data_IF_733835948619
#
_entry.id   IF_733835948619
#
_cell.length_a   1.000
_cell.length_b   1.000
_cell.length_c   1.000
_cell.angle_alpha   90.00
_cell.angle_beta   90.00
_cell.angle_gamma   90.00
#
_symmetry.space_group_name_H-M   'P 1'
#
loop_
_entity.id
_entity.type
_entity.pdbx_description
1 polymer ?
#
# COMPACT_ATOMS: atom_id res chain seq x y z
N UNK A 1 29.34 11.64 8.63
CA UNK A 1 27.94 12.18 8.36
C UNK A 1 28.01 12.56 7.17
N UNK A 2 29.57 12.49 6.41
CA UNK A 2 28.92 13.87 4.62
C UNK A 2 29.15 12.49 3.25
N UNK A 3 29.19 11.42 3.41
CA UNK A 3 28.91 10.87 2.22
C UNK A 3 27.37 10.01 1.68
N UNK A 4 26.33 10.39 2.34
CA UNK A 4 25.28 10.02 2.35
C UNK A 4 24.38 10.95 1.50
N UNK A 5 24.47 12.59 1.33
CA UNK A 5 23.76 13.32 0.95
C UNK A 5 24.07 13.53 -0.67
N UNK A 6 24.98 12.68 -1.46
CA UNK A 6 25.04 13.13 -2.58
C UNK A 6 24.13 11.91 -3.33
N UNK A 7 23.28 11.13 -3.44
CA UNK A 7 22.66 10.17 -3.67
C UNK A 7 21.38 10.63 -4.16
N UNK A 8 20.60 11.84 -3.38
CA UNK A 8 19.15 12.41 -3.37
C UNK A 8 18.47 12.92 -4.81
N UNK A 9 19.90 13.23 -5.50
CA UNK A 9 19.01 13.84 -7.01
C UNK A 9 19.82 14.34 -7.78
N UNK A 10 19.36 13.05 -8.72
CA UNK A 10 19.80 12.98 -9.55
C UNK A 10 18.47 12.73 -10.30
N UNK A 11 17.09 13.74 -11.05
CA UNK A 11 16.16 13.61 -12.06
C UNK A 11 16.89 13.21 -13.29
N UNK A 12 17.00 11.86 -13.38
CA UNK A 12 17.49 11.64 -15.09
C UNK A 12 16.74 11.77 -15.81
N UNK A 13 16.76 13.11 -16.46
CA UNK A 13 16.34 13.56 -17.60
C UNK A 13 16.31 12.65 -18.51
N UNK A 14 14.85 11.70 -18.94
CA UNK A 14 15.11 11.29 -20.38
C UNK A 14 15.40 12.43 -21.76
N UNK A 15 16.66 12.03 -21.56
CA UNK A 15 17.41 12.80 -22.75
C UNK A 15 16.90 12.59 -24.11
N UNK A 16 16.27 13.25 -25.30
CA UNK A 16 15.85 12.66 -26.43
C UNK A 16 16.91 11.82 -26.79
N UNK A 17 16.39 10.48 -27.53
CA UNK A 17 16.73 9.08 -27.84
C UNK A 17 17.75 9.09 -29.06
N UNK A 18 19.34 9.79 -28.38
CA UNK A 18 20.31 9.54 -29.76
C UNK A 18 20.26 7.59 -30.20
N UNK A 19 19.69 7.58 -30.63
CA UNK A 19 19.84 6.36 -31.22
C UNK A 19 20.63 6.42 -32.94
N UNK A 20 21.33 5.32 -32.89
CA UNK A 20 22.66 5.42 -34.08
C UNK A 20 21.29 4.85 -35.39
N UNK A 21 21.40 5.56 -36.63
CA UNK A 21 20.48 5.24 -37.51
C UNK A 21 20.64 3.67 -38.07
N UNK A 22 21.82 2.98 -38.38
CA UNK A 22 22.28 1.86 -38.56
C UNK A 22 21.45 0.97 -37.24
N UNK A 23 21.04 1.36 -35.95
CA UNK A 23 20.14 0.38 -35.15
C UNK A 23 18.95 0.67 -35.62
N UNK A 24 18.45 2.11 -35.64
CA UNK A 24 16.59 2.06 -36.22
C UNK A 24 16.25 1.16 -37.18
N UNK A 25 17.36 1.20 -38.24
CA UNK A 25 17.05 0.30 -39.36
C UNK A 25 17.16 -1.29 -38.59
N UNK A 26 18.16 -1.40 -38.13
CA UNK A 26 17.68 -2.75 -37.92
C UNK A 26 16.70 -3.08 -36.89
N UNK A 27 16.35 -2.71 -35.84
CA UNK A 27 15.13 -2.84 -35.14
C UNK A 27 14.02 -2.86 -36.19
N UNK A 28 14.08 -1.81 -37.16
CA UNK A 28 12.73 -1.70 -38.07
C UNK A 28 12.41 -2.86 -38.85
N UNK A 29 13.48 -3.62 -39.53
CA UNK A 29 13.90 -4.86 -40.19
C UNK A 29 13.25 -5.54 -39.05
N UNK A 30 13.75 -5.93 -38.07
CA UNK A 30 13.45 -7.54 -36.76
C UNK A 30 11.95 -6.99 -36.76
N UNK A 31 11.18 -5.38 -36.54
CA UNK A 31 9.91 -5.19 -36.34
C UNK A 31 8.76 -5.94 -37.71
N UNK A 32 9.65 -6.20 -38.94
CA UNK A 32 8.93 -6.43 -39.66
C UNK A 32 8.37 -8.67 -39.85
N UNK A 33 9.60 -8.96 -38.99
CA UNK A 33 9.60 -10.55 -38.98
C UNK A 33 8.72 -10.83 -37.83
N UNK A 34 8.86 -9.98 -36.56
CA UNK A 34 7.97 -10.35 -35.43
C UNK A 34 6.76 -10.15 -35.87
N UNK A 35 5.77 -10.96 -35.16
CA UNK A 35 3.87 -10.53 -35.23
C UNK A 35 3.51 -9.20 -34.77
N UNK A 36 4.35 -8.15 -35.10
CA UNK A 36 4.15 -6.67 -34.70
C UNK A 36 2.77 -6.32 -35.17
N UNK A 37 2.35 -5.41 -34.67
CA UNK A 37 0.75 -4.89 -35.31
C UNK A 37 1.37 -3.92 -36.10
N UNK A 38 0.63 -3.51 -37.67
CA UNK A 38 1.31 -2.64 -38.40
C UNK A 38 -0.27 -2.65 -39.53
N UNK A 39 0.31 -1.69 -39.63
CA UNK A 39 -0.99 -0.98 -40.71
C UNK A 39 -0.82 0.31 -41.43
N UNK A 40 -1.67 1.15 -41.90
CA UNK A 40 -2.14 2.45 -42.49
C UNK A 40 -2.66 3.09 -41.09
N UNK A 41 -1.91 4.55 -41.02
CA UNK A 41 -2.68 5.09 -40.06
C UNK A 41 -2.51 6.74 -40.79
N UNK A 42 -3.19 7.58 -40.83
CA UNK A 42 -3.13 9.11 -40.86
C UNK A 42 -2.58 9.68 -40.11
N UNK A 43 -1.25 10.27 -40.16
CA UNK A 43 -0.46 11.08 -39.06
C UNK A 43 -0.47 12.48 -39.24
N UNK A 44 -1.00 13.40 -38.23
CA UNK A 44 -1.15 14.68 -38.79
C UNK A 44 0.35 15.67 -38.02
N UNK A 45 0.47 16.40 -39.06
CA UNK A 45 2.41 17.38 -38.96
C UNK A 45 2.06 18.23 -37.80
N UNK A 46 3.37 18.35 -37.69
CA UNK A 46 3.22 19.19 -36.12
C UNK A 46 3.32 20.49 -36.51
N UNK A 47 2.96 21.23 -37.74
CA UNK A 47 2.70 22.56 -38.08
C UNK A 47 1.59 23.00 -39.02
N UNK A 48 1.17 22.43 -39.71
CA UNK A 48 0.59 23.07 -40.81
C UNK A 48 -0.96 21.97 -40.38
N UNK A 49 -1.00 21.25 -39.33
CA UNK A 49 -2.32 20.14 -39.26
C UNK A 49 -2.45 19.38 -40.53
N UNK A 50 -1.74 19.35 -41.71
CA UNK A 50 -1.53 18.02 -42.53
C UNK A 50 -1.72 16.73 -41.84
N UNK A 51 -2.80 16.42 -42.22
CA UNK A 51 -2.67 14.58 -42.03
C UNK A 51 -2.18 14.09 -43.62
N UNK A 52 -1.13 13.04 -43.28
CA UNK A 52 -0.30 11.97 -44.27
C UNK A 52 -0.96 10.47 -43.77
N UNK A 53 -0.79 10.18 -44.81
CA UNK A 53 -0.80 8.60 -44.73
C UNK A 53 0.28 7.80 -44.46
N UNK A 54 0.62 7.07 -43.39
CA UNK A 54 1.91 6.54 -43.23
C UNK A 54 2.12 5.08 -43.12
N UNK A 55 2.49 3.91 -43.19
CA UNK A 55 2.75 2.63 -42.85
C UNK A 55 3.41 2.75 -41.15
N UNK A 56 2.63 2.36 -40.77
CA UNK A 56 3.40 1.78 -39.33
C UNK A 56 3.48 0.61 -39.01
N UNK A 57 4.47 0.42 -37.77
CA UNK A 57 5.23 -1.23 -37.28
C UNK A 57 5.22 -0.97 -35.95
N UNK A 58 4.99 -1.48 -34.65
CA UNK A 58 5.05 -1.05 -33.35
C UNK A 58 5.84 -2.75 -33.15
N UNK A 59 6.70 -2.25 -32.87
CA UNK A 59 7.69 -3.68 -32.08
C UNK A 59 8.27 -2.99 -30.74
N UNK A 60 7.83 -4.42 -29.70
CA UNK A 60 8.14 -3.23 -28.15
C UNK A 60 7.46 -2.31 -28.33
N UNK A 61 8.44 -1.33 -27.31
CA UNK A 61 7.98 -0.06 -27.12
C UNK A 61 8.32 0.93 -28.24
N UNK A 62 8.84 0.76 -29.27
CA UNK A 62 9.16 1.51 -30.66
C UNK A 62 7.96 1.25 -31.56
N UNK A 63 7.58 2.16 -31.84
CA UNK A 63 6.83 2.48 -32.87
C UNK A 63 7.38 3.11 -34.44
N UNK A 64 7.44 2.65 -35.18
CA UNK A 64 8.07 2.81 -36.56
C UNK A 64 7.34 3.67 -37.42
N UNK A 65 7.26 4.58 -38.40
CA UNK A 65 6.23 4.63 -39.81
C UNK A 65 7.34 4.80 -41.02
N UNK A 66 6.88 4.93 -42.13
CA UNK A 66 7.29 4.68 -43.12
C UNK A 66 6.19 5.11 -44.39
N UNK A 67 6.91 6.09 -45.35
CA UNK A 67 5.94 6.90 -46.28
C UNK A 67 5.33 5.56 -47.41
N UNK A 68 6.09 4.18 -47.59
CA UNK A 68 5.09 3.34 -48.33
C UNK A 68 5.12 1.49 -46.92
N UNK A 69 4.54 0.49 -47.46
CA UNK A 69 4.34 -0.66 -46.70
C UNK A 69 5.90 -1.64 -46.73
N UNK A 70 6.86 -0.92 -47.94
CA UNK A 70 7.48 -1.91 -48.57
C UNK A 70 8.85 -1.09 -48.53
N UNK A 71 8.81 0.51 -47.78
CA UNK A 71 10.20 0.99 -47.30
C UNK A 71 11.04 0.37 -46.28
N UNK A 72 12.37 0.04 -46.84
CA UNK A 72 13.62 -0.11 -46.40
C UNK A 72 13.91 0.71 -44.90
N UNK A 73 14.41 2.49 -45.37
CA UNK A 73 14.54 2.88 -43.86
C UNK A 73 12.91 4.02 -43.66
N UNK A 74 13.05 3.60 -42.39
CA UNK A 74 11.62 4.13 -41.60
C UNK A 74 11.70 6.11 -41.36
N UNK A 75 10.76 6.44 -41.74
CA UNK A 75 10.49 7.81 -41.85
C UNK A 75 10.76 8.40 -40.70
N UNK A 76 10.23 7.97 -39.77
CA UNK A 76 10.55 7.87 -37.91
C UNK A 76 10.19 6.99 -37.13
N UNK A 77 10.53 7.51 -36.10
CA UNK A 77 10.50 6.25 -34.63
C UNK A 77 9.82 7.25 -33.66
N UNK A 78 9.01 6.52 -32.60
CA UNK A 78 7.80 6.85 -31.73
C UNK A 78 8.37 6.20 -30.71
N UNK A 79 8.89 6.44 -29.97
CA UNK A 79 9.39 5.80 -28.28
C UNK A 79 7.63 5.74 -27.48
N UNK A 80 7.05 5.06 -27.31
CA UNK A 80 6.17 4.60 -26.16
C UNK A 80 6.00 4.69 -25.07
N UNK A 81 7.67 4.29 -24.54
CA UNK A 81 7.95 4.02 -22.93
C UNK A 81 7.28 5.21 -22.23
N UNK A 82 6.32 5.17 -21.36
CA UNK A 82 5.69 6.26 -20.35
C UNK A 82 4.75 6.91 -21.10
N UNK A 83 4.26 6.51 -22.76
CA UNK A 83 3.23 7.42 -23.08
C UNK A 83 2.10 7.05 -22.76
N UNK A 84 1.38 8.25 -23.01
CA UNK A 84 -0.28 8.17 -22.82
C UNK A 84 -1.16 8.30 -23.97
N UNK A 85 -1.87 7.19 -24.66
CA UNK A 85 -2.87 6.99 -25.06
C UNK A 85 -4.32 6.85 -25.16
N UNK A 86 -4.97 7.68 -25.70
CA UNK A 86 -6.08 8.41 -25.57
C UNK A 86 -7.08 8.89 -27.04
N UNK A 87 -8.60 8.60 -26.81
CA UNK A 87 -9.38 8.51 -28.01
C UNK A 87 -9.31 9.94 -28.33
N UNK A 88 -9.65 10.71 -29.53
CA UNK A 88 -9.37 12.18 -29.67
C UNK A 88 -10.79 12.27 -30.28
N UNK A 89 -11.59 12.94 -29.74
CA UNK A 89 -13.01 13.37 -30.54
C UNK A 89 -12.53 14.85 -31.19
N UNK A 90 -12.95 14.75 -32.52
CA UNK A 90 -12.45 15.72 -33.27
C UNK A 90 -13.72 15.88 -34.18
N UNK A 91 -13.92 17.07 -34.21
CA UNK A 91 -15.36 17.24 -34.77
C UNK A 91 -15.68 16.98 -36.39
N UNK A 92 -14.48 16.83 -37.13
CA UNK A 92 -14.82 16.37 -39.06
C UNK A 92 -13.66 14.79 -38.62
N UNK A 93 -13.07 14.23 -37.81
CA UNK A 93 -12.03 13.26 -38.15
C UNK A 93 -12.48 12.02 -36.84
N UNK A 94 -13.39 11.24 -37.17
CA UNK A 94 -13.74 10.13 -36.70
C UNK A 94 -12.18 9.46 -36.07
N UNK A 95 -12.24 8.43 -35.34
CA UNK A 95 -11.25 7.27 -35.61
C UNK A 95 -9.86 8.07 -35.01
N UNK A 96 -10.00 8.64 -34.40
CA UNK A 96 -8.72 9.39 -33.96
C UNK A 96 -8.50 9.15 -32.58
N UNK A 97 -6.84 8.71 -32.56
CA UNK A 97 -5.88 8.96 -31.03
C UNK A 97 -4.83 9.88 -30.77
N UNK A 98 -4.27 10.05 -29.81
CA UNK A 98 -3.38 10.65 -29.43
C UNK A 98 -2.67 9.91 -28.70
N UNK A 99 -1.14 10.89 -29.17
CA UNK A 99 -0.15 9.95 -27.97
C UNK A 99 1.14 10.91 -27.07
N UNK A 100 0.62 11.21 -25.97
CA UNK A 100 1.10 12.22 -25.31
C UNK A 100 2.26 11.98 -24.18
N UNK A 101 3.14 12.62 -23.09
CA UNK A 101 4.06 12.11 -22.92
C UNK A 101 3.52 12.87 -21.28
N UNK A 102 3.76 12.61 -19.96
CA UNK A 102 4.16 13.36 -18.59
C UNK A 102 4.94 14.53 -19.10
N UNK A 103 5.93 14.65 -19.38
CA UNK A 103 6.56 16.01 -20.03
C UNK A 103 6.73 16.42 -20.42
N UNK A 104 6.18 18.05 -20.59
CA UNK A 104 5.82 19.25 -21.61
C UNK A 104 6.49 19.33 -22.46
N UNK A 105 8.00 19.11 -22.38
CA UNK A 105 8.03 19.35 -23.68
C UNK A 105 8.78 18.26 -24.83
N UNK A 106 7.93 17.11 -25.00
CA UNK A 106 7.79 15.85 -25.74
C UNK A 106 6.97 15.95 -26.59
N UNK A 107 7.19 15.72 -27.70
CA UNK A 107 6.05 15.82 -28.90
C UNK A 107 5.15 14.90 -28.82
N UNK A 108 3.88 15.79 -29.08
CA UNK A 108 2.76 14.97 -29.18
C UNK A 108 2.30 14.64 -30.28
N UNK A 109 1.66 13.51 -30.85
CA UNK A 109 1.34 12.67 -32.00
C UNK A 109 -0.48 12.48 -31.95
N UNK A 110 -1.08 12.96 -33.13
CA UNK A 110 -2.30 12.92 -33.14
C UNK A 110 -2.11 12.21 -34.90
N UNK A 111 -2.61 10.73 -34.29
CA UNK A 111 -3.24 9.25 -35.68
C UNK A 111 -4.35 9.74 -35.74
N UNK A 112 -4.83 8.81 -36.24
CA UNK A 112 -6.30 8.70 -37.19
C UNK A 112 -6.31 7.43 -38.29
N UNK A 113 -6.94 6.08 -37.75
CA UNK A 113 -7.34 5.12 -38.21
C UNK A 113 -8.32 5.05 -38.91
N UNK A 114 -8.83 4.02 -39.95
CA UNK A 114 -9.69 3.88 -41.15
C UNK A 114 -11.55 3.71 -40.79
N UNK A 115 -11.15 2.58 -39.42
CA UNK A 115 -12.54 2.28 -39.33
C UNK A 115 -12.46 2.06 -37.26
N UNK A 116 -12.69 2.33 -36.76
CA UNK A 116 -13.20 2.13 -35.14
C UNK A 116 -12.53 1.00 -34.29
N UNK A 117 -12.68 -0.13 -35.07
CA UNK A 117 -12.25 -1.41 -34.61
C UNK A 117 -10.27 -1.42 -34.88
N UNK A 118 -9.87 -0.75 -35.71
CA UNK A 118 -8.49 -0.66 -35.81
C UNK A 118 -8.19 0.39 -34.74
N UNK A 119 -8.62 1.90 -34.85
CA UNK A 119 -8.40 2.79 -34.18
C UNK A 119 -8.39 2.02 -32.19
N UNK A 120 -9.28 1.20 -31.72
CA UNK A 120 -9.22 0.54 -30.86
C UNK A 120 -7.81 -0.06 -30.35
N UNK A 121 -7.81 -1.30 -31.97
CA UNK A 121 -6.62 -1.92 -31.49
C UNK A 121 -5.41 -1.66 -31.45
N UNK A 122 -5.01 -0.04 -31.87
CA UNK A 122 -4.23 0.60 -31.96
C UNK A 122 -3.80 1.39 -30.68
N UNK A 123 -5.17 2.22 -29.81
CA UNK A 123 -4.98 2.50 -28.81
C UNK A 123 -4.48 1.17 -27.67
N UNK A 124 -5.16 0.41 -27.80
CA UNK A 124 -4.70 -0.96 -26.98
C UNK A 124 -3.61 -1.24 -26.78
N UNK A 125 -2.66 -1.91 -28.13
CA UNK A 125 -1.60 -2.23 -28.54
C UNK A 125 -0.23 -0.96 -28.04
N UNK A 126 -0.60 0.48 -28.22
CA UNK A 126 0.18 1.40 -27.84
C UNK A 126 0.01 1.28 -26.41
N UNK A 127 -1.24 1.17 -25.72
CA UNK A 127 -0.99 1.19 -23.79
C UNK A 127 -0.64 -0.14 -23.62
N UNK A 128 -0.30 -1.15 -24.32
CA UNK A 128 0.31 -2.35 -23.23
C UNK A 128 1.68 -1.92 -23.84
N UNK A 129 2.43 -1.15 -24.78
CA UNK A 129 3.93 -0.99 -25.23
C UNK A 129 4.01 0.49 -24.60
N UNK A 130 3.46 0.93 -24.21
CA UNK A 130 3.89 1.88 -23.38
C UNK A 130 4.16 2.00 -22.10
N UNK A 131 4.48 0.52 -21.72
CA UNK A 131 5.11 0.07 -20.08
C UNK A 131 4.38 0.70 -18.67
N UNK A 132 3.37 1.55 -18.93
CA UNK A 132 2.76 2.70 -17.80
C UNK A 132 2.62 1.16 -16.53
N UNK A 133 2.24 0.39 -16.88
CA UNK A 133 2.04 -0.25 -15.69
C UNK A 133 3.17 -0.79 -15.11
N UNK A 134 4.22 -1.38 -15.75
CA UNK A 134 5.37 -1.38 -14.98
C UNK A 134 6.04 -0.05 -14.25
N UNK A 135 5.92 0.92 -15.04
CA UNK A 135 6.86 2.01 -14.59
C UNK A 135 6.09 2.40 -13.44
N UNK A 136 5.04 2.24 -13.31
CA UNK A 136 4.36 2.79 -11.92
C UNK A 136 4.49 1.69 -10.98
N UNK A 137 4.24 0.23 -11.01
CA UNK A 137 4.73 -0.44 -10.10
C UNK A 137 6.40 -0.15 -10.03
N UNK A 138 7.25 0.36 -10.75
CA UNK A 138 9.16 0.14 -10.58
C UNK A 138 8.80 1.76 -9.42
N UNK A 139 7.84 2.63 -9.37
CA UNK A 139 7.52 3.92 -8.58
C UNK A 139 7.30 3.34 -7.42
N UNK A 140 6.50 2.65 -6.83
CA UNK A 140 5.86 2.40 -5.81
C UNK A 140 7.19 1.24 -5.27
N UNK A 141 7.59 0.51 -5.63
CA UNK A 141 8.51 -0.27 -5.27
C UNK A 141 9.70 0.52 -4.90
N UNK A 142 10.31 2.00 -5.58
CA UNK A 142 11.37 2.57 -5.01
C UNK A 142 10.87 3.36 -3.76
N UNK A 143 9.85 3.52 -3.71
CA UNK A 143 9.33 4.46 -2.61
C UNK A 143 9.03 3.72 -1.65
N UNK A 144 8.79 1.96 -1.08
CA UNK A 144 8.74 1.36 -0.31
C UNK A 144 10.36 0.68 -0.45
N UNK A 145 11.17 1.11 -1.33
CA UNK A 145 12.57 0.84 -0.78
C UNK A 145 12.95 1.84 0.17
N UNK A 146 12.83 3.05 -0.32
CA UNK A 146 13.33 4.48 0.78
C UNK A 146 12.70 4.15 1.86
N UNK A 147 11.68 3.82 1.82
CA UNK A 147 10.93 4.32 3.51
C UNK A 147 11.58 2.93 4.18
N UNK A 148 11.91 1.83 3.58
CA UNK A 148 12.71 0.56 4.07
C UNK A 148 13.92 1.09 4.76
N UNK A 149 14.77 1.66 3.90
CA UNK A 149 15.89 2.34 4.42
C UNK A 149 15.55 3.44 5.56
N UNK A 150 15.01 4.46 5.65
CA UNK A 150 14.68 4.93 6.83
C UNK A 150 14.37 4.68 7.89
N UNK A 151 13.39 3.20 8.17
CA UNK A 151 12.88 2.44 8.83
C UNK A 151 14.43 1.94 9.24
N UNK A 152 15.63 1.02 8.84
CA UNK A 152 16.95 0.40 9.42
C UNK A 152 17.78 1.06 9.64
N UNK A 153 17.92 2.43 9.09
CA UNK A 153 18.49 3.40 9.66
C UNK A 153 18.01 4.74 11.15
N UNK A 154 17.08 4.24 11.29
CA UNK A 154 16.31 4.76 12.77
C UNK A 154 16.30 3.61 13.65
N UNK A 155 16.19 1.96 13.10
CA UNK A 155 16.65 0.97 14.17
C UNK A 155 17.79 1.16 14.58
N UNK A 156 18.95 1.38 13.76
CA UNK A 156 20.57 1.66 13.91
C UNK A 156 20.80 2.35 14.62
N UNK A 157 19.99 3.65 14.80
CA UNK A 157 20.55 4.49 15.58
C UNK A 157 19.73 4.53 16.88
N UNK A 158 18.35 4.12 17.19
CA UNK A 158 17.90 3.31 18.16
C UNK A 158 19.16 2.39 18.94
N UNK A 159 19.08 1.18 18.01
CA UNK A 159 19.99 0.41 18.92
C UNK A 159 21.48 0.85 19.37
N UNK A 160 21.90 1.27 18.67
CA UNK A 160 23.31 1.79 19.07
C UNK A 160 23.25 2.71 20.19
N UNK A 161 22.01 4.04 20.57
CA UNK A 161 21.11 4.61 21.66
C UNK A 161 21.26 4.03 22.81
N UNK A 162 20.61 2.61 22.49
CA UNK A 162 20.33 1.81 23.79
C UNK A 162 21.51 1.01 24.62
N UNK A 163 22.81 0.97 23.63
CA UNK A 163 24.01 0.12 23.89
C UNK A 163 25.03 1.11 24.56
N UNK A 164 25.09 2.99 23.76
CA UNK A 164 25.42 3.78 24.80
C UNK A 164 24.90 4.05 26.37
N UNK A 165 23.62 3.74 26.63
CA UNK A 165 22.94 3.65 28.06
C UNK A 165 23.25 2.39 28.68
N UNK A 166 23.36 1.61 27.87
CA UNK A 166 23.63 0.07 28.73
C UNK A 166 25.45 0.16 29.11
N UNK A 167 26.12 1.05 28.33
CA UNK A 167 27.48 0.90 28.91
C UNK A 167 27.39 2.43 30.11
N UNK A 168 26.85 3.10 30.11
CA UNK A 168 26.67 4.48 31.14
C UNK A 168 26.40 3.52 32.05
N UNK A 169 24.92 3.03 32.06
CA UNK A 169 24.59 2.35 33.50
C UNK A 169 25.11 0.94 33.87
N UNK A 170 25.63 0.96 33.11
CA UNK A 170 26.98 -0.42 33.89
C UNK A 170 28.07 0.02 34.60
N UNK A 171 28.56 1.68 33.76
CA UNK A 171 29.39 2.02 34.41
C UNK A 171 29.36 2.62 36.02
N UNK A 172 27.99 3.16 36.08
CA UNK A 172 27.48 3.54 37.51
C UNK A 172 27.10 2.73 38.29
N UNK A 173 26.61 1.24 37.93
CA UNK A 173 26.45 0.22 38.56
C UNK A 173 27.85 -0.02 39.66
N UNK A 174 29.04 -0.08 38.87
CA UNK A 174 30.63 -0.03 38.92
C UNK A 174 30.81 0.73 40.28
N UNK A 175 30.42 1.90 39.87
CA UNK A 175 31.16 3.13 40.67
C UNK A 175 29.87 3.24 42.25
N UNK A 176 28.89 2.64 42.13
CA UNK A 176 27.83 2.95 43.07
C UNK A 176 28.42 1.61 44.27
N UNK A 177 29.00 0.45 43.40
CA UNK A 177 29.55 -0.74 44.24
C UNK A 177 30.93 -0.25 44.62
N UNK A 178 31.51 0.38 44.27
CA UNK A 178 32.84 0.59 44.94
C UNK A 178 32.72 1.80 46.24
N UNK A 179 31.71 3.01 45.79
CA UNK A 179 31.01 3.49 47.07
C UNK A 179 30.48 2.61 48.15
N UNK A 180 29.73 2.04 47.86
CA UNK A 180 28.95 0.71 48.96
C UNK A 180 30.16 0.57 49.58
N UNK A 181 31.28 -0.18 49.02
CA UNK A 181 32.47 -1.05 49.63
C UNK A 181 33.02 0.09 50.49
N UNK A 182 33.47 1.05 49.90
CA UNK A 182 34.11 2.54 50.83
C UNK A 182 33.21 2.68 52.28
N UNK A 183 32.16 2.56 51.88
CA UNK A 183 30.97 3.08 53.63
C UNK A 183 31.67 1.86 53.74
N UNK A 184 30.86 0.04 53.80
CA UNK A 184 31.01 -1.05 54.52
C UNK A 184 32.10 -0.81 54.67
N UNK A 185 33.54 -0.54 54.29
CA UNK A 185 35.09 -0.65 54.92
C UNK A 185 35.12 0.65 56.26
N UNK A 186 34.40 1.55 55.97
CA UNK A 186 34.46 2.91 57.22
C UNK A 186 33.52 2.38 58.62
N UNK A 187 32.25 1.90 58.24
CA UNK A 187 31.71 1.18 59.47
C UNK A 187 31.76 0.12 59.99
N UNK A 188 32.59 -0.61 59.25
CA UNK A 188 33.49 -1.66 60.18
C UNK A 188 34.80 -1.32 60.70
N UNK A 189 35.35 -0.16 60.52
CA UNK A 189 36.48 0.24 61.16
C UNK A 189 35.62 1.43 62.64
N UNK A 190 34.77 2.28 62.41
CA UNK A 190 33.83 3.16 63.50
C UNK A 190 32.99 2.25 64.44
N UNK A 191 32.69 1.28 64.08
CA UNK A 191 31.79 0.15 65.33
C UNK A 191 32.56 -1.03 66.16
N UNK A 192 33.17 -0.38 67.06
CA UNK A 192 33.86 -1.27 67.94
C UNK A 192 32.99 -1.12 69.40
N UNK A 193 32.32 -2.44 69.62
CA UNK A 193 32.13 -3.07 70.80
C UNK A 193 30.59 -2.50 70.92
N UNK A 194 29.42 -3.57 70.57
CA UNK A 194 28.55 -3.73 71.56
C UNK A 194 27.81 -5.33 71.24
N UNK A 195 28.25 -6.65 71.80
CA UNK A 195 27.63 -7.67 70.96
C UNK A 195 26.89 -8.12 71.87
N UNK A 196 25.51 -8.79 72.78
CA UNK A 196 25.04 -9.54 73.71
C UNK A 196 24.11 -9.08 74.17
N UNK A 197 22.89 -8.31 73.74
CA UNK A 197 21.77 -8.00 73.96
C UNK A 197 20.17 -7.91 72.99
N UNK A 198 20.72 -8.00 71.57
CA UNK A 198 20.14 -7.27 70.86
C UNK A 198 19.44 -8.35 69.71
N UNK A 199 19.51 -9.46 69.67
CA UNK A 199 19.08 -10.66 68.89
C UNK A 199 17.36 -10.78 68.78
N UNK A 200 17.21 -10.44 69.80
CA UNK A 200 15.71 -10.55 69.68
C UNK A 200 14.75 -8.95 69.26
N UNK A 201 15.14 -7.86 69.25
CA UNK A 201 14.66 -6.75 69.14
C UNK A 201 15.12 -6.73 66.75
N UNK A 202 16.55 -6.90 66.77
CA UNK A 202 16.76 -6.98 65.31
C UNK A 202 15.98 -8.14 64.35
N UNK A 203 15.52 -9.27 65.19
CA UNK A 203 15.06 -10.38 64.32
C UNK A 203 13.33 -9.87 63.90
N UNK A 204 12.57 -8.92 64.66
CA UNK A 204 11.43 -8.69 64.47
C UNK A 204 11.76 -7.29 63.78
N UNK A 205 12.62 -6.21 63.43
CA UNK A 205 12.97 -5.26 62.95
C UNK A 205 13.63 -5.49 61.40
N UNK A 206 14.26 -6.74 61.36
CA UNK A 206 14.81 -7.23 60.36
C UNK A 206 13.38 -7.45 59.12
N UNK A 207 12.50 -8.24 60.29
CA UNK A 207 11.17 -9.00 59.66
C UNK A 207 10.12 -7.74 58.80
N UNK A 208 10.19 -6.61 59.74
CA UNK A 208 9.41 -5.05 59.55
C UNK A 208 10.14 -5.25 58.00
N UNK A 209 11.62 -4.71 58.39
CA UNK A 209 12.07 -3.83 56.83
C UNK A 209 12.25 -5.33 55.78
N UNK A 210 12.08 -6.62 56.11
CA UNK A 210 11.75 -7.75 54.97
C UNK A 210 9.94 -7.17 54.22
N UNK A 211 9.47 -6.93 55.47
CA UNK A 211 8.13 -7.02 54.58
C UNK A 211 7.63 -5.42 54.04
N UNK A 212 8.42 -4.47 54.40
CA UNK A 212 8.81 -2.84 53.32
C UNK A 212 8.93 -3.32 52.25
N UNK A 213 10.35 -3.77 52.64
CA UNK A 213 11.17 -4.53 51.33
C UNK A 213 10.28 -5.08 49.74
N UNK A 214 9.77 -5.95 50.35
CA UNK A 214 8.84 -7.06 49.60
C UNK A 214 7.22 -6.11 48.98
N UNK A 215 6.71 -5.44 50.11
CA UNK A 215 5.69 -4.24 49.64
C UNK A 215 6.34 -3.18 48.54
N UNK A 216 7.54 -2.70 48.59
CA UNK A 216 8.46 -1.81 47.41
C UNK A 216 8.33 -2.39 46.71
N UNK A 217 9.15 -3.72 46.61
CA UNK A 217 9.31 -4.11 45.19
C UNK A 217 8.07 -4.77 44.51
N UNK A 218 7.06 -5.10 44.86
CA UNK A 218 5.58 -5.42 44.21
C UNK A 218 5.09 -4.04 43.86
N UNK A 219 5.22 -2.59 44.59
CA UNK A 219 4.69 -1.54 43.92
C UNK A 219 5.85 -1.02 42.94
N UNK A 220 7.16 -1.38 42.99
CA UNK A 220 8.29 -0.99 42.06
C UNK A 220 7.68 -1.63 40.75
N UNK A 221 7.20 -2.80 40.73
CA UNK A 221 6.84 -3.93 39.64
C UNK A 221 5.73 -3.58 39.33
N UNK A 222 4.78 -3.20 40.15
CA UNK A 222 3.52 -2.64 39.16
C UNK A 222 4.06 -1.22 38.69
N UNK A 223 4.80 -0.45 39.35
CA UNK A 223 5.10 1.03 38.47
C UNK A 223 5.46 0.48 37.56
N UNK A 224 6.11 0.26 36.93
CA UNK A 224 7.22 -0.43 36.36
C UNK A 224 6.60 -0.98 34.78
N UNK A 225 5.59 -2.09 35.72
CA UNK A 225 4.38 -2.53 34.60
C UNK A 225 3.43 -1.39 33.92
N UNK A 226 3.05 -0.90 34.81
CA UNK A 226 1.91 0.57 34.27
C UNK A 226 2.61 1.26 33.09
N UNK A 227 4.27 1.44 33.35
CA UNK A 227 5.21 2.23 32.46
C UNK A 227 4.71 1.44 31.38
N UNK A 228 5.43 0.32 31.19
CA UNK A 228 5.73 -0.43 30.03
C UNK A 228 4.01 -0.80 29.25
N UNK A 229 3.25 -0.96 29.99
CA UNK A 229 1.76 -0.96 29.31
C UNK A 229 1.46 0.31 28.53
N UNK A 230 1.65 1.80 29.70
CA UNK A 230 1.33 2.74 28.35
C UNK A 230 2.50 2.94 27.38
N UNK A 231 3.83 2.72 27.37
CA UNK A 231 4.43 3.06 26.52
C UNK A 231 3.93 1.71 25.16
N UNK A 232 3.75 1.05 25.45
CA UNK A 232 3.35 -0.14 24.40
C UNK A 232 1.82 0.20 23.75
N UNK A 233 0.65 0.66 24.89
CA UNK A 233 -0.31 1.60 24.29
C UNK A 233 -0.22 3.08 23.19
N UNK A 234 0.61 3.83 23.81
CA UNK A 234 1.40 4.79 22.53
C UNK A 234 2.48 4.22 21.77
N UNK A 235 2.87 3.00 21.38
CA UNK A 235 3.69 2.29 20.08
C UNK A 235 2.99 2.81 19.39
N UNK A 236 3.76 2.88 18.13
CA UNK A 236 3.28 3.12 16.86
C UNK A 236 2.52 1.83 16.48
N UNK A 237 3.18 1.04 16.80
CA UNK A 237 2.93 -0.61 16.46
C UNK A 237 1.47 -1.07 17.25
N UNK A 238 1.46 -0.28 18.41
CA UNK A 238 0.22 -1.01 18.62
C UNK A 238 -1.27 0.11 18.28
N UNK A 239 -1.03 1.39 18.20
CA UNK A 239 -1.67 2.02 17.05
C UNK A 239 -1.71 1.90 15.37
N UNK A 240 -1.22 1.20 14.71
CA UNK A 240 -1.37 0.31 13.63
C UNK A 240 -2.44 -1.05 13.45
N UNK A 241 -2.19 -1.64 14.99
CA UNK A 241 -2.83 -2.91 15.51
C UNK A 241 -4.45 -2.16 15.75
N UNK A 242 -4.62 -1.11 16.39
CA UNK A 242 -6.01 -0.90 16.67
C UNK A 242 -6.68 -0.46 15.39
N UNK A 243 -5.66 0.48 14.47
CA UNK A 243 -6.33 0.60 13.01
C UNK A 243 -6.82 -0.16 12.38
N UNK A 244 -6.03 -1.21 12.20
CA UNK A 244 -6.35 -2.66 11.52
C UNK A 244 -7.81 -3.45 11.78
N UNK A 245 -7.66 -3.46 13.35
CA UNK A 245 -8.62 -3.93 14.01
C UNK A 245 -9.94 -3.14 13.94
N UNK A 246 -10.09 -2.11 14.07
CA UNK A 246 -11.32 -0.91 13.65
C UNK A 246 -11.68 -1.27 12.30
N UNK A 247 -10.47 -1.19 11.76
CA UNK A 247 -11.25 -1.48 9.85
C UNK A 247 -11.85 -2.72 9.55
N UNK A 248 -11.08 -3.53 10.43
CA UNK A 248 -12.31 -5.42 10.15
C UNK A 248 -13.46 -5.44 10.93
N UNK A 249 -13.51 -4.73 12.54
CA UNK A 249 -15.03 -4.74 12.74
C UNK A 249 -15.97 -3.98 12.04
N UNK A 250 -15.37 -2.65 11.35
CA UNK A 250 -16.45 -1.69 10.54
C UNK A 250 -16.59 -2.38 9.24
N UNK A 251 -15.71 -3.28 8.60
CA UNK A 251 -16.17 -4.07 7.43
C UNK A 251 -17.30 -4.92 7.74
N UNK A 252 -17.05 -6.27 8.76
CA UNK A 252 -17.82 -6.44 9.10
C UNK A 252 -19.15 -6.07 9.52
N UNK A 253 -19.61 -5.22 10.38
CA UNK A 253 -20.96 -3.94 10.57
C UNK A 253 -21.42 -4.10 9.41
N UNK A 254 -20.40 -3.43 8.42
CA UNK A 254 -21.27 -2.74 7.24
C UNK A 254 -21.55 -4.13 6.26
N UNK A 255 -21.37 -4.76 6.07
CA UNK A 255 -21.36 -6.50 5.44
C UNK A 255 -22.76 -6.79 6.38
N UNK A 256 -22.84 -6.92 7.37
CA UNK A 256 -24.02 -7.06 8.51
C UNK A 256 -24.92 -6.46 8.06
N UNK A 257 -24.84 -5.05 7.53
CA UNK A 257 -26.03 -3.85 7.54
C UNK A 257 -26.38 -4.22 6.06
N UNK A 258 -25.66 -4.51 5.05
CA UNK A 258 -26.27 -4.73 3.74
C UNK A 258 -26.27 -5.45 3.36
N UNK A 259 -26.13 -6.80 4.24
CA UNK A 259 -27.10 -8.37 3.91
C UNK A 259 -28.60 -7.68 4.15
N UNK A 260 -28.81 -7.52 5.17
CA UNK A 260 -29.84 -6.48 6.16
C UNK A 260 -30.65 -6.02 5.60
N UNK A 261 -30.30 -5.15 4.81
CA UNK A 261 -30.76 -4.80 3.86
C UNK A 261 -31.34 -5.33 2.12
N UNK A 262 -30.38 -6.22 1.82
CA UNK A 262 -30.84 -6.89 0.34
C UNK A 262 -31.89 -7.58 1.06
N UNK A 263 -32.00 -7.85 2.54
CA UNK A 263 -33.26 -9.30 2.81
C UNK A 263 -34.80 -8.14 2.78
N UNK A 264 -33.74 -7.39 3.56
CA UNK A 264 -35.22 -6.24 2.86
C UNK A 264 -35.82 -5.94 2.15
N UNK A 265 -35.18 -5.73 0.88
CA UNK A 265 -35.77 -5.92 -0.95
C UNK A 265 -36.11 -6.58 -0.87
N UNK A 266 -35.36 -7.92 -1.41
CA UNK A 266 -35.96 -9.48 -0.83
C UNK A 266 -37.48 -9.77 -0.56
N UNK A 267 -37.69 -10.19 0.71
CA UNK A 267 -38.17 -9.69 1.58
C UNK A 267 -39.80 -9.31 1.43
N UNK A 268 -39.86 -7.75 1.85
CA UNK A 268 -40.28 -6.81 1.79
C UNK A 268 -40.97 -6.28 0.57
N UNK A 269 -39.90 -6.19 -0.95
CA UNK A 269 -41.04 -5.87 -1.92
C UNK A 269 -40.51 -6.79 -2.73
N UNK A 270 -39.50 -7.41 -3.15
CA UNK A 270 -39.44 -8.42 -4.51
C UNK A 270 -40.11 -9.96 -4.26
N UNK A 271 -40.25 -10.30 -3.09
CA UNK A 271 -41.50 -11.32 -3.06
C UNK A 271 -43.20 -11.28 -3.17
N UNK A 272 -43.57 -9.82 -2.37
CA UNK A 272 -44.99 -9.47 -2.59
C UNK A 272 -44.81 -9.00 -4.10
N UNK A 273 -44.18 -8.40 -4.53
CA UNK A 273 -44.02 -7.96 -6.28
C UNK A 273 -44.60 -8.80 -6.81
N UNK A 274 -43.94 -10.36 -6.75
CA UNK A 274 -43.97 -11.20 -7.72
C UNK A 274 -45.17 -11.98 -7.70
N UNK A 275 -45.75 -12.26 -5.97
CA UNK A 275 -46.78 -12.46 -5.98
C UNK A 275 -47.94 -11.38 -6.80
N UNK A 276 -47.98 -10.15 -6.42
CA UNK A 276 -48.91 -9.68 -7.41
C UNK A 276 -49.03 -9.31 -8.49
N UNK A 277 -47.95 -9.89 -9.47
CA UNK A 277 -47.62 -10.38 -10.72
C UNK A 277 -48.15 -11.69 -11.22
N UNK A 278 -48.83 -12.25 -10.07
CA UNK A 278 -49.21 -13.64 -10.47
C UNK A 278 -50.57 -13.67 -10.38
N UNK A 279 -51.51 -12.78 -9.90
CA UNK A 279 -52.86 -12.38 -9.47
C UNK A 279 -53.55 -12.56 -10.53
N UNK A 280 -54.73 -12.38 -10.73
CA UNK A 280 -55.67 -12.85 -11.70
C UNK A 280 -56.15 -11.60 -12.34
N UNK A 281 -55.73 -10.43 -11.53
CA UNK A 281 -55.53 -8.83 -12.79
C UNK A 281 -54.12 -8.22 -12.09
N UNK A 282 -53.49 -8.92 -12.76
CA UNK A 282 -52.17 -7.78 -12.02
C UNK A 282 -52.01 -6.55 -12.56
N UNK A 283 -51.67 -6.46 -11.16
CA UNK A 283 -51.02 -4.51 -11.57
C UNK A 283 -49.62 -4.41 -12.39
N UNK A 284 -48.74 -5.07 -12.12
CA UNK A 284 -47.09 -4.98 -12.53
C UNK A 284 -46.76 -6.47 -13.40
N UNK A 285 -46.13 -6.56 -14.33
CA UNK A 285 -45.69 -7.93 -15.14
C UNK A 285 -45.03 -8.30 -14.61
N UNK A 286 -44.68 -9.86 -14.86
CA UNK A 286 -42.95 -10.94 -14.34
C UNK A 286 -42.26 -10.00 -15.26
N UNK A 287 -42.29 -9.89 -15.88
CA UNK A 287 -40.97 -9.14 -16.59
C UNK A 287 -40.82 -7.63 -16.46
N UNK A 288 -41.35 -7.05 -15.82
CA UNK A 288 -40.96 -5.46 -14.86
C UNK A 288 -40.57 -5.93 -13.51
N UNK A 289 -41.14 -6.90 -13.15
CA UNK A 289 -40.40 -7.20 -11.81
C UNK A 289 -39.32 -7.52 -11.79
N UNK A 290 -38.88 -8.59 -13.02
CA UNK A 290 -37.95 -9.24 -12.99
C UNK A 290 -36.51 -8.05 -13.53
N UNK A 291 -36.77 -6.76 -14.13
CA UNK A 291 -36.22 -5.78 -15.16
C UNK A 291 -35.67 -5.12 -13.94
N UNK A 292 -36.72 -4.56 -12.63
CA UNK A 292 -36.47 -3.79 -11.49
C UNK A 292 -35.20 -4.42 -10.15
N UNK A 293 -35.46 -6.09 -10.37
CA UNK A 293 -35.22 -6.25 -9.12
C UNK A 293 -33.81 -7.62 -9.77
N UNK A 294 -33.47 -7.77 -11.13
CA UNK A 294 -32.46 -8.10 -11.75
C UNK A 294 -32.48 -9.35 -10.72
N UNK A 295 -30.81 -9.69 -10.53
CA UNK A 295 -29.90 -11.29 -9.51
C UNK A 295 -30.24 -10.32 -8.44
N UNK A 296 -30.91 -9.80 -7.79
CA UNK A 296 -30.68 -8.97 -6.58
C UNK A 296 -30.92 -10.62 -5.43
N UNK A 297 -31.70 -11.45 -5.55
CA UNK A 297 -31.54 -13.02 -4.93
C UNK A 297 -30.20 -13.33 -5.06
N UNK A 298 -29.65 -13.36 -6.40
CA UNK A 298 -28.02 -14.50 -5.85
C UNK A 298 -27.36 -13.82 -5.15
N UNK A 299 -27.24 -11.92 -5.57
CA UNK A 299 -26.87 -11.29 -4.95
C UNK A 299 -26.84 -11.23 -3.35
N UNK A 300 -27.88 -11.00 -2.61
CA UNK A 300 -27.93 -11.44 -1.12
C UNK A 300 -27.58 -12.71 -0.85
N UNK A 301 -28.14 -14.04 -1.73
CA UNK A 301 -26.85 -15.60 -1.28
C UNK A 301 -25.80 -15.55 -1.12
N UNK A 302 -24.96 -14.62 -2.14
CA UNK A 302 -23.52 -14.83 -2.31
C UNK A 302 -23.18 -13.92 -0.94
N UNK A 303 -23.96 -12.65 -0.55
CA UNK A 303 -23.54 -11.57 0.07
C UNK A 303 -23.66 -12.41 1.62
N UNK A 304 -24.57 -13.30 1.81
CA UNK A 304 -24.64 -13.87 3.07
C UNK A 304 -23.99 -15.10 3.24
N UNK A 305 -23.08 -15.72 2.01
CA UNK A 305 -22.22 -16.49 2.34
C UNK A 305 -20.55 -15.73 2.76
N UNK A 306 -20.63 -14.76 2.02
CA UNK A 306 -19.08 -13.81 2.61
C UNK A 306 -19.47 -13.49 4.20
N UNK A 307 -20.78 -12.89 4.51
CA UNK A 307 -20.98 -12.94 5.62
C UNK A 307 -20.36 -14.02 6.95
N UNK A 308 -21.25 -15.03 6.38
CA UNK A 308 -21.18 -16.35 7.38
C UNK A 308 -19.12 -16.34 7.61
N UNK A 309 -18.78 -16.40 6.26
CA UNK A 309 -17.12 -16.46 6.70
C UNK A 309 -16.50 -15.00 6.94
N UNK A 310 -16.98 -13.95 6.70
CA UNK A 310 -16.09 -12.97 8.15
C UNK A 310 -16.68 -13.51 9.54
N UNK A 311 -17.90 -13.60 9.79
CA UNK A 311 -18.63 -13.83 10.93
C UNK A 311 -17.72 -14.78 11.77
N UNK A 312 -17.47 -16.07 11.35
CA UNK A 312 -16.57 -17.29 11.29
C UNK A 312 -15.24 -16.78 11.50
N UNK A 313 -14.37 -15.98 10.65
CA UNK A 313 -13.11 -15.72 11.08
C UNK A 313 -12.87 -14.76 12.18
N UNK A 314 -14.12 -13.83 12.71
CA UNK A 314 -14.08 -13.00 13.83
C UNK A 314 -14.40 -13.86 15.00
N UNK A 315 -14.92 -15.06 15.04
CA UNK A 315 -14.84 -15.89 16.13
C UNK A 315 -13.07 -16.32 16.69
N UNK A 316 -12.61 -16.30 15.49
CA UNK A 316 -11.26 -16.74 15.96
C UNK A 316 -10.09 -15.99 15.93
N UNK A 317 -10.28 -14.44 15.92
CA UNK A 317 -9.57 -13.26 15.72
C UNK A 317 -8.41 -12.84 16.63
N UNK A 318 -7.58 -12.63 17.16
CA UNK A 318 -6.51 -12.38 17.71
C UNK A 318 -6.75 -11.17 18.62
N UNK A 319 -7.13 -11.54 19.95
CA UNK A 319 -7.84 -10.63 21.14
C UNK A 319 -6.31 -10.37 22.08
N UNK A 320 -5.75 -8.97 22.00
CA UNK A 320 -4.65 -8.69 22.89
C UNK A 320 -5.37 -8.11 24.27
N UNK A 321 -5.37 -9.30 25.03
CA UNK A 321 -5.81 -9.10 26.31
C UNK A 321 -4.57 -8.69 27.54
N UNK A 322 -4.54 -7.24 27.97
CA UNK A 322 -3.42 -6.37 28.72
C UNK A 322 -4.21 -6.79 29.99
N UNK A 323 -3.90 -7.23 31.05
CA UNK A 323 -4.48 -6.95 32.34
C UNK A 323 -4.83 -5.92 33.25
N UNK A 324 -4.87 -5.16 32.51
CA UNK A 324 -5.60 -3.58 33.07
C UNK A 324 -7.23 -3.55 32.66
N UNK A 325 -8.01 -4.45 32.76
CA UNK A 325 -9.57 -4.26 32.73
C UNK A 325 -9.59 -4.92 31.24
N UNK A 326 -10.80 -5.22 30.86
CA UNK A 326 -11.47 -5.21 29.62
C UNK A 326 -11.23 -3.55 28.85
N UNK A 327 -10.36 -2.92 28.19
CA UNK A 327 -10.86 -2.00 27.30
C UNK A 327 -11.69 -2.35 26.35
N UNK A 328 -12.66 -2.02 26.20
CA UNK A 328 -13.86 -2.55 25.85
C UNK A 328 -12.93 -2.29 24.29
N UNK A 329 -12.64 -2.81 23.52
CA UNK A 329 -13.10 -3.27 21.82
C UNK A 329 -14.65 -2.61 21.97
N UNK A 330 -14.81 -2.19 20.91
CA UNK A 330 -16.31 -1.02 20.83
C UNK A 330 -17.39 -2.32 20.69
N UNK A 331 -18.14 -2.59 21.78
CA UNK A 331 -18.94 -3.63 22.25
C UNK A 331 -20.47 -2.73 21.76
N UNK A 332 -20.75 -3.04 20.65
CA UNK A 332 -22.21 -3.10 20.31
C UNK A 332 -22.70 -1.18 20.01
#
# INVERSE_FOLDING_TARGET
MERVNSIMHSPKIQRSIRINDSQIIMLAEKARFDNAMSGFLYKKSSGAGKWTRRYFILFQNLMFYFEAENGVRPSGVIMLEGCYCERLILKDKLYSFGITYRRENLRHYELRAESESECKAWIDAVRVASFNKLLLQKEELEQKYLHLVQIVESEKTAKWQYTVQCEQLASEIKKLRSELCALKKEWRFGGGAQTSLTTGLDSEDLKKIKKVQSFFRGWLCRRRWKQIVEEYIRSPHAEAMRKRNSLVFRMVEAEEEYVEQLEIVVSGFLRPMRMAASSKTPPVTHEDVSSIYLNVETVLFLHQIFLKGLTARIDSWPTLVLGIGKYPLPTR
#
